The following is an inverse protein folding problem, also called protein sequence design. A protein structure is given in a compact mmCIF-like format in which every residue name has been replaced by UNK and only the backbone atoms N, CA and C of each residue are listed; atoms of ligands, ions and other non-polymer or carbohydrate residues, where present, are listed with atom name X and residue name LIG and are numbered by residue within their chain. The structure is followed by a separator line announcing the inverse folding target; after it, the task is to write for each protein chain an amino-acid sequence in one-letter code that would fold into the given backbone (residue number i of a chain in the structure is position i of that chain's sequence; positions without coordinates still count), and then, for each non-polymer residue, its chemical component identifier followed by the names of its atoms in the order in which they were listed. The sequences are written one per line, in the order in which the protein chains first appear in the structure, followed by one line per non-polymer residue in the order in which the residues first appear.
data_IF_843211712806
#
_entry.id   IF_843211712806
#
_cell.length_a   1.000
_cell.length_b   1.000
_cell.length_c   1.000
_cell.angle_alpha   90.00
_cell.angle_beta   90.00
_cell.angle_gamma   90.00
#
_symmetry.space_group_name_H-M   'P 1'
#
loop_
_entity.id
_entity.type
_entity.pdbx_description
1 polymer ?
#
# COMPACT_ATOMS: atom_id res chain seq x y z
N UNK A 1 -18.59 -15.50 -9.65
CA UNK A 1 -17.69 -16.49 -8.65
C UNK A 1 -18.07 -14.62 -7.75
N UNK A 2 -18.76 -15.51 -6.34
CA UNK A 2 -18.65 -14.30 -5.23
C UNK A 2 -17.45 -14.84 -3.90
N UNK A 3 -16.90 -13.86 -3.27
CA UNK A 3 -16.06 -13.86 -2.16
C UNK A 3 -16.68 -12.95 -1.39
N UNK A 4 -15.43 -13.05 -0.21
CA UNK A 4 -15.22 -12.30 0.95
C UNK A 4 -14.08 -11.57 1.22
N UNK A 5 -13.98 -10.24 1.46
CA UNK A 5 -13.08 -9.63 1.94
C UNK A 5 -12.79 -8.96 3.20
N UNK A 6 -11.76 -9.29 4.12
CA UNK A 6 -11.67 -8.67 5.47
C UNK A 6 -10.54 -7.10 4.71
N UNK A 7 -11.46 -6.39 4.35
CA UNK A 7 -10.55 -5.20 4.02
C UNK A 7 -9.22 -4.44 5.12
N UNK A 8 -8.25 -4.86 4.46
CA UNK A 8 -7.42 -4.13 5.76
C UNK A 8 -7.54 -2.31 5.92
N UNK A 9 -7.81 -1.84 5.09
CA UNK A 9 -7.84 -0.50 5.25
C UNK A 9 -9.15 -0.02 5.99
N UNK A 10 -10.08 -0.24 5.97
CA UNK A 10 -11.67 0.18 7.00
C UNK A 10 -11.48 -0.84 8.31
N UNK A 11 -11.47 -2.03 7.72
CA UNK A 11 -11.41 -3.09 9.14
C UNK A 11 -12.84 -3.97 8.10
N UNK A 12 -13.88 -3.32 7.59
CA UNK A 12 -15.07 -4.09 7.44
C UNK A 12 -14.90 -5.52 6.36
N UNK A 13 -15.99 -6.31 6.86
CA UNK A 13 -16.28 -7.24 5.48
C UNK A 13 -17.33 -7.22 4.68
N UNK A 14 -16.08 -7.01 3.30
CA UNK A 14 -17.19 -7.11 1.93
C UNK A 14 -16.94 -8.16 1.33
N UNK A 15 -18.33 -8.53 1.30
CA UNK A 15 -19.20 -9.67 0.52
C UNK A 15 -19.38 -8.92 -0.77
N UNK A 16 -18.68 -9.71 -2.28
CA UNK A 16 -18.44 -9.18 -3.47
C UNK A 16 -18.71 -10.44 -4.00
N UNK A 17 -19.14 -10.09 -5.66
CA UNK A 17 -19.34 -10.94 -6.98
C UNK A 17 -18.91 -10.53 -7.68
N UNK A 18 -17.75 -11.00 -8.66
CA UNK A 18 -17.36 -10.64 -9.95
C UNK A 18 -18.16 -10.22 -10.50
N UNK A 19 -17.94 -9.37 -11.39
CA UNK A 19 -18.95 -8.80 -12.26
C UNK A 19 -18.22 -6.92 -12.36
N UNK A 20 -18.71 -6.21 -13.72
CA UNK A 20 -18.78 -4.80 -14.21
C UNK A 20 -18.79 -3.83 -12.76
N UNK A 21 -19.98 -4.27 -11.69
CA UNK A 21 -20.17 -3.20 -10.77
C UNK A 21 -19.51 -3.64 -9.42
N UNK A 22 -19.90 -4.78 -8.92
CA UNK A 22 -18.88 -5.61 -7.86
C UNK A 22 -17.42 -5.67 -8.03
N UNK A 23 -16.91 -5.35 -8.88
CA UNK A 23 -14.78 -4.70 -9.19
C UNK A 23 -14.76 -3.65 -8.35
N UNK A 24 -15.70 -2.41 -8.63
CA UNK A 24 -15.33 -1.62 -7.74
C UNK A 24 -15.47 -1.16 -6.27
N UNK A 25 -15.84 -2.39 -5.42
CA UNK A 25 -16.18 -2.67 -4.72
C UNK A 25 -14.75 -3.12 -3.67
N UNK A 26 -13.89 -3.68 -4.80
CA UNK A 26 -12.74 -4.43 -3.93
C UNK A 26 -11.86 -3.88 -5.14
N UNK A 27 -10.77 -3.48 -4.76
CA UNK A 27 -10.09 -2.70 -5.63
C UNK A 27 -8.28 -3.70 -5.63
N UNK A 28 -7.48 -3.77 -6.40
CA UNK A 28 -5.82 -3.58 -6.51
C UNK A 28 -5.57 -2.42 -5.96
N UNK A 29 -4.99 -2.06 -4.54
CA UNK A 29 -4.24 -1.07 -4.46
C UNK A 29 -2.23 -1.23 -4.71
N UNK A 30 -2.02 -0.26 -5.25
CA UNK A 30 -0.04 -0.17 -5.06
C UNK A 30 -0.26 0.20 -3.59
N UNK A 31 0.33 -0.13 -2.72
CA UNK A 31 0.63 0.58 -1.20
C UNK A 31 1.37 1.79 -1.56
N UNK A 32 2.37 2.15 -2.46
CA UNK A 32 3.48 2.52 -2.50
C UNK A 32 2.53 3.40 -3.77
N UNK A 33 1.76 4.07 -3.91
CA UNK A 33 1.13 4.73 -4.84
C UNK A 33 2.15 5.25 -6.47
N UNK A 34 1.71 4.27 -7.36
CA UNK A 34 2.97 4.59 -8.57
C UNK A 34 3.26 5.78 -8.55
N UNK A 35 2.43 7.03 -8.74
CA UNK A 35 3.10 8.20 -8.73
C UNK A 35 4.03 8.86 -7.37
N UNK A 36 3.86 8.42 -6.74
CA UNK A 36 4.84 8.42 -5.30
C UNK A 36 6.15 7.96 -5.91
N UNK A 37 5.78 6.63 -6.05
CA UNK A 37 6.99 5.41 -6.52
C UNK A 37 7.97 6.23 -7.87
N UNK A 38 7.13 6.85 -8.80
CA UNK A 38 7.48 7.68 -9.82
C UNK A 38 8.88 8.62 -9.84
N UNK A 39 7.61 10.05 -8.32
CA UNK A 39 8.27 11.04 -8.16
C UNK A 39 9.67 10.83 -6.93
N UNK A 40 9.69 9.58 -6.68
CA UNK A 40 10.72 9.22 -5.27
C UNK A 40 11.77 8.50 -6.10
N UNK A 41 12.39 7.98 -7.10
CA UNK A 41 12.73 7.58 -7.42
C UNK A 41 12.85 6.15 -8.85
N UNK A 42 11.31 5.73 -8.84
CA UNK A 42 11.48 4.73 -9.72
C UNK A 42 11.83 4.99 -11.15
N UNK A 43 11.33 6.82 -11.94
CA UNK A 43 12.01 7.24 -13.05
C UNK A 43 13.69 6.84 -13.43
N UNK A 44 14.34 6.48 -12.47
CA UNK A 44 15.53 6.08 -12.31
C UNK A 44 15.70 4.64 -12.30
N UNK A 45 14.62 3.98 -12.91
CA UNK A 45 14.86 2.66 -12.36
C UNK A 45 14.76 1.95 -14.36
N UNK A 46 15.33 0.83 -14.67
CA UNK A 46 15.24 0.42 -15.82
C UNK A 46 13.47 0.24 -16.38
N UNK A 47 12.83 -0.02 -17.07
CA UNK A 47 11.69 -0.49 -17.65
C UNK A 47 11.18 -1.40 -17.34
N UNK A 48 12.48 -2.88 -16.49
CA UNK A 48 11.54 -4.38 -16.43
C UNK A 48 11.69 -4.28 -14.79
N UNK A 49 12.65 -3.78 -14.20
CA UNK A 49 12.25 -2.62 -12.55
C UNK A 49 10.74 -2.31 -12.41
N UNK A 50 10.82 -1.49 -13.28
CA UNK A 50 9.11 -0.75 -12.99
C UNK A 50 7.84 -1.65 -13.08
N UNK A 51 8.08 -2.65 -13.92
CA UNK A 51 7.31 -3.41 -13.97
C UNK A 51 6.99 -4.54 -12.88
N UNK A 52 8.40 -4.91 -12.73
CA UNK A 52 8.11 -5.86 -11.50
C UNK A 52 7.47 -5.18 -10.32
N UNK A 53 7.89 -3.86 -10.11
CA UNK A 53 7.69 -3.00 -9.27
C UNK A 53 6.36 -3.20 -8.80
N UNK A 54 5.51 -2.59 -10.27
CA UNK A 54 4.29 -2.62 -10.05
C UNK A 54 3.24 -3.59 -10.09
N UNK A 55 4.21 -5.00 -10.06
CA UNK A 55 3.56 -6.29 -9.71
C UNK A 55 3.46 -7.73 -8.81
N UNK A 56 4.80 -6.44 -7.88
CA UNK A 56 5.30 -7.15 -6.49
C UNK A 56 4.11 -7.42 -5.63
N UNK A 57 3.79 -8.47 -5.01
CA UNK A 57 3.27 -9.09 -4.15
C UNK A 57 2.91 -8.37 -2.77
N UNK A 58 4.42 -7.01 -2.44
CA UNK A 58 4.45 -6.62 -1.62
C UNK A 58 3.63 -5.01 -1.64
N UNK A 59 3.76 -5.21 -3.03
CA UNK A 59 2.91 -4.12 -3.41
C UNK A 59 1.82 -3.98 -3.58
N UNK A 60 1.09 -5.25 -3.47
CA UNK A 60 -0.29 -5.36 -4.21
C UNK A 60 -1.17 -5.63 -2.85
N UNK A 61 -2.52 -4.75 -3.40
CA UNK A 61 -2.69 -5.36 -2.13
C UNK A 61 -4.65 -4.79 -1.72
N UNK A 62 -5.51 -6.51 -2.08
CA UNK A 62 -6.84 -5.96 -2.08
C UNK A 62 -7.76 -5.56 -0.77
N UNK A 63 -8.41 -4.29 -1.59
CA UNK A 63 -8.63 -3.35 -0.84
C UNK A 63 -10.32 -2.84 -0.77
N UNK A 64 -10.70 -2.32 0.15
CA UNK A 64 -11.91 -1.54 -0.29
C UNK A 64 -11.74 -0.26 -1.11
N UNK A 65 -12.49 -0.47 -2.47
CA UNK A 65 -12.61 0.19 -3.48
C UNK A 65 -12.79 2.17 -3.53
N UNK A 66 -13.95 2.44 -2.25
CA UNK A 66 -13.80 3.71 -1.73
C UNK A 66 -12.55 4.34 -1.12
N UNK A 67 -12.17 3.06 -0.24
CA UNK A 67 -10.87 3.57 0.70
C UNK A 67 -9.34 3.85 -0.43
N UNK A 68 -9.83 2.99 -1.16
CA UNK A 68 -8.01 3.01 -1.89
C UNK A 68 -8.34 4.50 -3.47
N UNK A 69 -9.92 4.74 -3.49
CA UNK A 69 -9.58 6.34 -4.15
C UNK A 69 -9.57 7.47 -3.44
N UNK A 70 -9.95 7.57 -2.36
CA UNK A 70 -9.32 8.09 -1.56
C UNK A 70 -8.45 8.49 -0.63
N UNK A 71 -7.27 7.28 -0.80
CA UNK A 71 -5.66 7.29 -0.55
C UNK A 71 -5.53 8.18 -2.04
N UNK A 72 -5.93 7.76 -3.04
CA UNK A 72 -5.34 8.32 -4.30
C UNK A 72 -3.78 8.19 -4.56
N UNK A 73 -2.84 8.93 -5.03
CA UNK A 73 -1.61 9.19 -5.09
C UNK A 73 -1.17 9.25 -3.68
N UNK A 74 -1.66 9.37 -2.37
CA UNK A 74 -1.43 10.15 -0.93
C UNK A 74 -0.04 9.22 -0.60
N UNK A 75 0.53 9.41 0.02
CA UNK A 75 1.59 8.79 0.99
C UNK A 75 1.25 8.64 2.23
N UNK A 76 2.47 8.63 3.03
CA UNK A 76 1.86 8.13 4.65
C UNK A 76 1.65 9.46 5.09
N UNK A 77 1.90 10.76 5.03
CA UNK A 77 1.91 12.22 5.48
C UNK A 77 0.59 12.31 5.00
N UNK A 78 0.18 11.96 3.92
CA UNK A 78 -1.16 12.59 3.52
C UNK A 78 -2.54 11.75 3.64
N UNK A 79 -2.23 10.35 3.80
CA UNK A 79 -3.03 9.30 3.96
C UNK A 79 -2.77 8.34 4.67
N UNK A 80 -3.23 7.38 5.60
CA UNK A 80 -3.68 6.21 6.25
C UNK A 80 -4.67 5.61 6.22
N UNK A 81 -4.46 3.99 6.56
CA UNK A 81 -5.78 3.43 6.53
C UNK A 81 -6.95 3.89 7.73
N UNK A 82 -8.24 3.98 7.82
CA UNK A 82 -8.87 4.73 8.71
C UNK A 82 -8.87 3.32 10.00
N UNK A 83 -8.30 2.29 9.34
CA UNK A 83 -8.19 0.55 10.85
C UNK A 83 -6.97 1.23 10.89
N UNK A 84 -7.20 2.13 12.10
CA UNK A 84 -5.68 2.00 13.02
C UNK A 84 -5.16 0.73 13.65
N UNK A 85 -5.29 -0.44 13.85
CA UNK A 85 -5.09 -1.65 13.75
C UNK A 85 -3.87 -2.83 12.45
N UNK A 86 -4.16 -1.59 11.44
CA UNK A 86 -3.93 -2.07 9.60
C UNK A 86 -2.34 -0.63 10.06
N UNK A 87 -2.37 -0.14 10.59
CA UNK A 87 -1.39 0.98 10.15
C UNK A 87 0.04 1.17 10.31
N UNK A 88 0.18 0.33 11.15
CA UNK A 88 2.03 -0.36 11.66
C UNK A 88 2.02 -1.59 10.48
N UNK A 89 1.66 -2.85 10.30
CA UNK A 89 1.76 -3.15 9.01
C UNK A 89 1.53 -2.22 7.53
N UNK A 90 0.68 -1.53 7.48
CA UNK A 90 0.88 -0.64 6.33
C UNK A 90 2.25 0.32 5.95
N UNK A 91 2.65 1.20 7.27
CA UNK A 91 3.53 1.59 7.15
C UNK A 91 5.12 0.40 7.15
N UNK A 92 5.23 -0.50 7.80
CA UNK A 92 6.07 -1.41 7.33
C UNK A 92 6.05 -1.82 6.00
N UNK A 93 4.98 -2.60 5.63
CA UNK A 93 4.88 -2.60 3.89
C UNK A 93 5.50 -1.72 3.29
N UNK A 94 5.30 -0.52 3.37
CA UNK A 94 5.37 0.52 2.32
C UNK A 94 7.23 0.65 2.38
N UNK A 95 7.90 0.55 3.63
CA UNK A 95 9.22 0.59 3.91
C UNK A 95 9.84 -0.41 3.01
N UNK A 96 8.89 -1.68 3.22
CA UNK A 96 9.74 -2.58 2.45
C UNK A 96 9.72 -2.86 0.79
N UNK A 97 8.69 -2.45 0.29
CA UNK A 97 8.65 -1.99 -1.10
C UNK A 97 9.63 -0.91 -1.43
N UNK A 98 9.97 0.65 -0.73
CA UNK A 98 10.89 1.71 -1.25
C UNK A 98 12.17 0.52 -0.68
N UNK A 99 12.42 -0.08 0.36
CA UNK A 99 13.65 -0.24 0.33
C UNK A 99 14.39 -1.19 -1.03
N UNK A 100 13.23 -2.16 -1.21
CA UNK A 100 13.86 -2.82 -1.85
C UNK A 100 13.70 -2.47 -3.50
N UNK A 101 13.74 -1.58 -3.90
CA UNK A 101 13.66 -0.84 -4.97
C UNK A 101 14.16 0.63 -4.89
N UNK A 102 14.96 0.57 -3.75
CA UNK A 102 15.99 1.84 -3.82
C UNK A 102 14.83 3.12 -3.98
N UNK A 103 13.68 3.51 -3.48
CA UNK A 103 13.38 4.65 -3.88
C UNK A 103 13.53 5.37 -2.14
N UNK A 104 13.19 6.61 -2.27
CA UNK A 104 13.45 7.21 -1.28
C UNK A 104 12.17 7.95 -0.44
N UNK A 105 12.26 8.43 0.13
CA UNK A 105 10.82 9.12 1.34
C UNK A 105 11.26 10.78 1.47
N UNK A 106 9.85 10.96 1.25
CA UNK A 106 10.40 12.72 1.58
C UNK A 106 10.48 12.91 3.05
N UNK A 107 10.84 13.89 3.64
CA UNK A 107 10.50 14.78 5.17
C UNK A 107 9.42 14.06 6.16
N UNK A 108 8.22 15.14 4.84
CA UNK A 108 7.50 14.81 5.81
C UNK A 108 6.40 12.96 5.93
N UNK A 109 6.74 12.17 5.08
CA UNK A 109 6.87 10.64 4.71
C UNK A 109 7.32 10.00 5.34
N UNK A 110 8.59 10.47 5.85
CA UNK A 110 9.49 10.10 7.05
C UNK A 110 8.99 10.03 8.55
N UNK A 111 8.73 11.49 8.88
CA UNK A 111 7.81 11.67 10.20
C UNK A 111 6.87 11.30 10.23
N UNK A 112 6.18 11.18 9.23
CA UNK A 112 4.65 10.51 9.11
C UNK A 112 4.57 8.85 10.09
N UNK A 113 5.32 8.27 9.02
CA UNK A 113 5.76 6.73 9.45
C UNK A 113 6.36 6.58 10.76
N UNK A 114 7.61 6.95 11.14
CA UNK A 114 8.40 7.06 12.00
C UNK A 114 6.86 7.54 13.50
N UNK A 115 6.01 8.19 13.39
CA UNK A 115 5.08 8.98 14.09
C UNK A 115 3.96 7.79 14.01
N UNK A 116 3.82 6.72 13.19
CA UNK A 116 3.21 5.50 13.15
C UNK A 116 3.82 4.61 13.75
N UNK A 117 5.07 4.18 13.42
CA UNK A 117 6.18 3.16 14.00
C UNK A 117 6.23 2.68 15.51
N UNK A 118 5.81 4.14 16.32
CA UNK A 118 6.79 4.31 17.46
C UNK A 118 5.69 4.02 18.16
N UNK A 119 4.57 3.70 17.65
CA UNK A 119 3.44 2.85 18.86
C UNK A 119 3.35 1.03 18.27
N UNK A 120 4.61 1.03 17.75
CA UNK A 120 4.22 -0.75 17.57
C UNK A 120 6.15 -1.05 16.87
N UNK A 121 6.94 -0.79 17.99
CA UNK A 121 7.88 -1.20 17.74
C UNK A 121 8.77 -2.63 17.81
N UNK A 122 7.46 -3.12 17.65
CA UNK A 122 8.01 -4.72 17.01
C UNK A 122 7.49 -5.20 16.08
N UNK A 123 6.77 -4.47 15.23
CA UNK A 123 6.21 -4.54 14.07
C UNK A 123 7.44 -4.65 12.86
N UNK A 124 7.81 -6.07 12.26
CA UNK A 124 8.92 -6.18 11.42
C UNK A 124 8.73 -6.11 9.86
N UNK A 125 9.59 -5.42 9.19
CA UNK A 125 9.75 -4.99 8.09
C UNK A 125 9.24 -6.26 7.13
N UNK A 126 8.33 -6.83 6.60
CA UNK A 126 7.81 -7.92 5.66
C UNK A 126 8.98 -7.93 4.63
N UNK A 127 9.83 -8.93 4.43
CA UNK A 127 10.53 -9.45 3.24
C UNK A 127 9.69 -10.14 2.44
N UNK A 128 9.73 -10.28 1.00
CA UNK A 128 9.41 -11.39 -0.23
C UNK A 128 11.16 -12.16 -0.03
N UNK A 129 10.49 -13.52 0.41
CA UNK A 129 11.31 -14.55 0.28
C UNK A 129 11.45 -15.34 -1.29
N UNK A 130 12.17 -15.32 -2.26
CA UNK A 130 12.18 -16.00 -3.18
C UNK A 130 12.51 -17.19 -3.48
#
# INVERSE_FOLDING_TARGET
QSGTLRDPYTGATINFVRGAKSSEAVQIDHVVALSNAWQTGAQQLDSATRVALANDPLELLAVDGKANQTKGDGDAATWLPSNKAFRCQYVARQIAVKSKYRLWVTYAEKSAMQNVLAHCPDEAVPSQQN
#
